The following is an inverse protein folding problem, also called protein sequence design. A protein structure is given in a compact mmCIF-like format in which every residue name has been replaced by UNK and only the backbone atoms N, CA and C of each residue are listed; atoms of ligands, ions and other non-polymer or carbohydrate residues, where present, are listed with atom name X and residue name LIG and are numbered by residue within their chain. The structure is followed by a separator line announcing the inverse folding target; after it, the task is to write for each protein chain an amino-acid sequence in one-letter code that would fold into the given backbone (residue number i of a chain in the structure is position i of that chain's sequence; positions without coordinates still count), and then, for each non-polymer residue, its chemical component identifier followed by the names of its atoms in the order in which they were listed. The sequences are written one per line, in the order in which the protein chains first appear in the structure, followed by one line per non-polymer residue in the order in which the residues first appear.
data_IF_279897825352
#
_entry.id   IF_279897825352
#
_cell.length_a   1.000
_cell.length_b   1.000
_cell.length_c   1.000
_cell.angle_alpha   90.00
_cell.angle_beta   90.00
_cell.angle_gamma   90.00
#
_symmetry.space_group_name_H-M   'P 1'
#
loop_
_entity.id
_entity.type
_entity.pdbx_description
1 polymer ?
#
# COMPACT_ATOMS: atom_id res chain seq x y z
N UNK A 1 -19.77 31.54 1.98
CA UNK A 1 -21.23 32.22 2.01
C UNK A 1 -21.84 30.44 0.93
N UNK A 2 -22.80 30.19 1.93
CA UNK A 2 -23.19 29.05 1.38
C UNK A 2 -24.49 29.43 0.44
N UNK A 3 -24.85 30.48 -0.34
CA UNK A 3 -26.11 30.86 -0.78
C UNK A 3 -26.16 30.44 -2.16
N UNK A 4 -25.27 30.46 -3.12
CA UNK A 4 -25.11 30.79 -4.49
C UNK A 4 -24.40 29.41 -4.81
N UNK A 5 -23.89 28.59 -4.16
CA UNK A 5 -23.22 27.09 -4.53
C UNK A 5 -24.33 26.07 -4.69
N UNK A 6 -24.43 25.40 -6.23
CA UNK A 6 -25.23 24.10 -6.15
C UNK A 6 -24.98 23.25 -5.34
N UNK A 7 -23.65 22.54 -5.27
CA UNK A 7 -22.91 22.09 -3.91
C UNK A 7 -22.51 22.36 -3.04
N UNK A 8 -22.67 22.10 -1.86
CA UNK A 8 -21.88 22.72 -0.80
C UNK A 8 -20.45 21.64 -0.41
N UNK A 9 -19.48 21.97 -0.63
CA UNK A 9 -18.36 21.80 -0.51
C UNK A 9 -17.51 21.99 0.77
N UNK A 10 -16.86 21.48 1.62
CA UNK A 10 -16.05 21.19 2.58
C UNK A 10 -14.93 20.19 2.80
N UNK A 11 -14.00 21.02 3.64
CA UNK A 11 -12.35 20.38 3.63
C UNK A 11 -13.08 19.99 5.21
N UNK A 12 -12.91 18.40 5.42
CA UNK A 12 -12.81 17.79 6.14
C UNK A 12 -11.82 17.22 6.96
N UNK A 13 -11.35 17.75 8.01
CA UNK A 13 -10.24 17.49 8.96
C UNK A 13 -10.69 16.89 10.07
N UNK A 14 -11.86 16.66 10.66
CA UNK A 14 -12.02 16.47 11.89
C UNK A 14 -11.98 14.86 12.58
N UNK A 15 -10.86 14.15 11.90
CA UNK A 15 -10.75 12.95 11.81
C UNK A 15 -9.51 12.93 12.63
N UNK A 16 -9.52 11.99 13.90
CA UNK A 16 -7.97 12.31 14.75
C UNK A 16 -7.52 10.74 14.95
N UNK A 17 -7.87 10.28 14.18
CA UNK A 17 -8.02 8.72 13.93
C UNK A 17 -8.52 7.57 15.41
N UNK A 18 -9.79 8.23 15.72
CA UNK A 18 -10.94 8.01 16.65
C UNK A 18 -11.91 8.69 16.71
N UNK A 19 -13.24 7.42 16.84
CA UNK A 19 -14.61 8.22 16.66
C UNK A 19 -14.53 8.31 14.87
N UNK A 20 -15.96 8.91 14.65
CA UNK A 20 -16.34 9.37 13.50
C UNK A 20 -15.67 9.61 12.38
N UNK A 21 -15.10 9.58 10.78
CA UNK A 21 -14.52 9.33 9.79
C UNK A 21 -14.51 10.85 8.97
N UNK A 22 -15.64 11.60 9.41
CA UNK A 22 -16.23 12.90 9.15
C UNK A 22 -17.18 13.61 10.04
N UNK A 23 -17.12 14.99 10.12
CA UNK A 23 -18.72 16.03 10.35
C UNK A 23 -19.57 14.98 9.98
N UNK A 24 -20.96 14.79 10.75
CA UNK A 24 -22.08 14.79 10.55
C UNK A 24 -22.61 16.04 9.33
N UNK A 25 -22.83 15.38 8.31
CA UNK A 25 -23.38 16.94 7.37
C UNK A 25 -24.45 17.65 8.07
N UNK A 26 -25.48 17.52 9.02
CA UNK A 26 -26.02 18.25 9.37
C UNK A 26 -25.02 19.47 10.36
N UNK A 27 -24.19 18.86 11.26
CA UNK A 27 -23.16 20.01 11.79
C UNK A 27 -22.55 21.07 11.08
N UNK A 28 -22.32 20.47 9.88
CA UNK A 28 -21.59 21.02 8.52
C UNK A 28 -22.47 22.18 7.62
N UNK A 29 -23.76 21.89 7.09
CA UNK A 29 -24.69 22.77 6.61
C UNK A 29 -26.42 22.38 6.67
N UNK A 30 -26.78 23.53 7.34
CA UNK A 30 -28.70 23.53 7.49
C UNK A 30 -29.15 23.19 6.66
N UNK A 31 -28.90 23.69 4.86
CA UNK A 31 -29.27 23.40 3.77
C UNK A 31 -28.90 21.56 3.28
N UNK A 32 -30.15 20.75 3.74
CA UNK A 32 -30.11 19.75 3.48
C UNK A 32 -30.43 19.32 1.86
N UNK A 33 -31.39 20.29 0.94
CA UNK A 33 -31.14 20.60 0.10
C UNK A 33 -30.12 19.92 -1.14
N UNK A 34 -29.30 20.91 -1.19
CA UNK A 34 -28.21 20.65 -2.08
C UNK A 34 -27.07 19.65 -1.72
N UNK A 35 -26.91 19.21 -2.36
CA UNK A 35 -25.84 18.15 -3.21
C UNK A 35 -24.36 18.60 -1.72
N UNK A 36 -23.82 17.33 -1.24
CA UNK A 36 -22.59 17.66 -0.20
C UNK A 36 -21.75 16.83 -0.40
N UNK A 37 -20.91 17.51 -0.80
CA UNK A 37 -19.03 17.10 -1.23
C UNK A 37 -17.86 17.65 0.13
N UNK A 38 -17.40 16.33 0.54
CA UNK A 38 -16.03 15.99 1.07
C UNK A 38 -14.88 16.42 0.18
N UNK A 39 -14.65 17.81 0.05
CA UNK A 39 -13.58 17.99 -0.86
C UNK A 39 -12.22 18.02 -0.52
N UNK A 40 -11.85 18.23 0.70
CA UNK A 40 -10.68 17.70 1.29
C UNK A 40 -10.51 17.04 2.60
N UNK A 41 -9.84 15.43 2.77
CA UNK A 41 -9.50 14.85 3.69
C UNK A 41 -8.22 14.06 3.67
N UNK A 42 -7.91 13.71 5.14
CA UNK A 42 -6.70 12.82 5.25
C UNK A 42 -5.39 13.92 5.21
N UNK A 43 -4.43 13.90 3.95
CA UNK A 43 -3.12 14.31 3.70
C UNK A 43 -2.68 14.93 4.90
N UNK A 44 -2.49 16.09 5.02
CA UNK A 44 -2.02 17.35 6.28
C UNK A 44 -2.19 16.67 7.51
N UNK A 45 -3.37 16.17 8.02
CA UNK A 45 -3.57 15.67 9.15
C UNK A 45 -2.45 13.98 9.18
N UNK A 46 -2.46 13.94 8.14
CA UNK A 46 -2.03 12.06 8.71
C UNK A 46 -0.66 11.94 7.14
N UNK A 47 0.31 13.25 7.06
CA UNK A 47 1.12 12.51 5.96
C UNK A 47 1.86 11.29 6.54
N UNK A 48 2.40 10.49 5.73
CA UNK A 48 3.24 9.41 5.47
C UNK A 48 4.33 9.23 4.60
N UNK A 49 5.66 9.21 4.59
CA UNK A 49 6.31 9.10 3.42
C UNK A 49 6.35 7.30 3.15
N UNK A 50 6.71 7.03 1.85
CA UNK A 50 7.05 6.26 1.69
C UNK A 50 7.69 5.16 2.22
N UNK A 51 8.58 5.65 3.28
CA UNK A 51 9.94 5.15 3.92
C UNK A 51 9.98 5.17 5.56
N UNK A 52 8.06 5.26 5.80
CA UNK A 52 8.24 5.73 6.89
C UNK A 52 8.20 3.97 7.44
N UNK A 53 7.98 3.86 8.75
CA UNK A 53 7.88 2.28 9.20
C UNK A 53 6.33 1.98 8.90
N UNK A 54 6.28 0.19 8.50
CA UNK A 54 4.74 -0.39 8.41
C UNK A 54 3.50 0.39 8.91
N UNK A 55 3.65 0.26 10.46
CA UNK A 55 3.14 0.90 10.97
C UNK A 55 2.33 2.18 10.92
N UNK A 56 3.19 2.98 10.59
CA UNK A 56 2.46 4.49 10.14
C UNK A 56 2.50 4.46 8.75
N UNK A 57 2.61 3.68 7.43
CA UNK A 57 2.35 3.48 6.45
C UNK A 57 0.64 2.98 6.29
N UNK A 58 0.39 2.23 7.47
CA UNK A 58 -0.18 1.23 7.67
C UNK A 58 -1.71 2.22 8.20
N UNK A 59 -1.12 3.12 9.16
CA UNK A 59 -2.22 3.72 9.67
C UNK A 59 -2.57 4.95 9.30
N UNK A 60 -1.83 5.45 8.36
CA UNK A 60 -2.44 6.26 6.98
C UNK A 60 -3.49 6.22 6.27
N UNK A 61 -3.19 4.30 5.73
CA UNK A 61 -4.29 3.91 4.99
C UNK A 61 -4.96 3.50 5.31
N UNK A 62 -5.44 3.03 6.83
CA UNK A 62 -7.00 3.31 7.68
C UNK A 62 -7.46 3.75 7.72
N UNK A 63 -6.65 5.24 8.10
CA UNK A 63 -7.43 6.98 8.18
C UNK A 63 -7.98 7.21 7.23
N UNK A 64 -7.26 7.24 5.78
CA UNK A 64 -8.54 6.96 4.59
C UNK A 64 -9.07 6.38 4.06
N UNK A 65 -9.31 5.05 4.91
CA UNK A 65 -10.48 4.25 4.59
C UNK A 65 -11.47 4.30 5.72
N UNK A 66 -11.08 4.78 6.82
CA UNK A 66 -12.28 5.42 8.31
C UNK A 66 -13.29 6.57 7.50
N UNK A 67 -12.62 7.68 6.92
CA UNK A 67 -12.83 8.57 6.37
C UNK A 67 -13.77 8.15 5.23
N UNK A 68 -13.20 7.64 4.44
CA UNK A 68 -14.41 6.96 2.86
C UNK A 68 -15.58 6.33 3.39
N UNK A 69 -15.36 5.17 4.61
CA UNK A 69 -16.26 4.76 5.23
C UNK A 69 -17.60 5.34 5.69
N UNK A 70 -17.22 6.09 6.35
CA UNK A 70 -18.13 7.04 7.27
C UNK A 70 -18.82 7.82 6.21
N UNK A 71 -17.92 8.88 4.95
CA UNK A 71 -18.25 9.35 4.05
C UNK A 71 -19.81 8.77 3.35
N UNK A 72 -19.45 7.57 2.63
CA UNK A 72 -20.55 6.44 2.10
C UNK A 72 -21.63 6.38 3.06
N UNK A 73 -21.34 6.00 4.25
CA UNK A 73 -22.42 5.50 5.59
C UNK A 73 -23.61 7.11 5.30
N UNK A 74 -22.99 7.98 5.18
CA UNK A 74 -23.70 8.96 5.30
C UNK A 74 -24.82 9.33 4.50
N UNK A 75 -26.20 9.41 4.54
CA UNK A 75 -27.09 9.68 3.49
C UNK A 75 -26.83 11.04 3.60
N UNK A 76 -27.04 11.46 1.81
CA UNK A 76 -26.82 12.77 0.94
C UNK A 76 -25.68 13.39 0.88
N UNK A 77 -24.21 12.69 1.25
CA UNK A 77 -23.01 12.98 0.90
C UNK A 77 -22.69 12.46 -0.47
N UNK A 78 -22.28 13.05 -1.42
CA UNK A 78 -22.49 13.10 -2.99
C UNK A 78 -20.85 12.65 -3.47
N UNK A 79 -20.13 12.56 -2.05
CA UNK A 79 -18.41 11.45 -2.35
C UNK A 79 -17.56 12.62 -1.15
N UNK A 80 -16.47 12.19 -1.29
CA UNK A 80 -15.30 12.52 -0.91
C UNK A 80 -13.95 12.52 -1.38
N UNK A 81 -12.99 13.48 -1.39
CA UNK A 81 -11.82 13.51 -2.12
C UNK A 81 -11.00 13.51 -0.66
N UNK A 82 -9.81 13.13 -1.31
CA UNK A 82 -8.55 12.31 -0.37
C UNK A 82 -7.56 13.86 -0.91
N UNK A 83 -6.81 14.82 0.45
CA UNK A 83 -5.68 15.11 0.03
C UNK A 83 -4.56 14.66 0.21
N UNK A 84 -3.96 14.27 -1.09
CA UNK A 84 -4.32 14.35 -2.39
C UNK A 84 -3.49 13.26 -2.92
N UNK A 85 -3.85 12.90 -4.16
CA UNK A 85 -3.45 11.80 -4.73
C UNK A 85 -1.80 11.89 -5.19
N UNK A 86 -0.89 13.18 -5.34
CA UNK A 86 0.34 12.51 -4.70
C UNK A 86 1.23 13.90 -4.14
N UNK A 87 2.43 13.72 -3.51
CA UNK A 87 3.35 14.53 -2.79
C UNK A 87 3.76 15.79 -3.61
N UNK A 88 3.92 16.70 -3.37
CA UNK A 88 4.39 17.42 -3.82
C UNK A 88 5.37 18.71 -3.33
N UNK A 89 6.10 19.39 -4.48
CA UNK A 89 7.18 20.41 -4.05
C UNK A 89 6.24 21.69 -3.45
N UNK A 90 7.23 21.86 -2.17
CA UNK A 90 6.76 23.34 -1.26
C UNK A 90 7.83 24.32 -1.25
N UNK A 91 7.18 25.72 -0.33
CA UNK A 91 8.26 26.74 -0.39
C UNK A 91 8.87 26.29 0.85
N UNK A 92 10.48 27.11 0.77
CA UNK A 92 11.25 26.91 1.65
C UNK A 92 10.48 26.78 3.44
N UNK A 93 9.78 27.36 3.31
CA UNK A 93 9.37 27.87 4.88
C UNK A 93 8.13 26.59 5.53
N UNK A 94 7.96 25.71 4.65
CA UNK A 94 7.73 24.44 4.53
C UNK A 94 7.75 23.17 4.22
N UNK A 95 7.41 21.77 4.90
CA UNK A 95 8.42 20.22 4.83
C UNK A 95 8.87 20.32 5.96
N UNK A 96 9.98 18.99 5.63
CA UNK A 96 10.39 18.62 6.32
C UNK A 96 12.49 18.92 6.32
N UNK A 97 12.67 19.61 5.65
CA UNK A 97 13.77 20.18 5.26
C UNK A 97 14.12 19.67 3.85
N UNK A 98 13.36 18.90 3.04
CA UNK A 98 13.24 18.47 1.87
C UNK A 98 12.57 19.43 0.81
N UNK A 99 11.49 20.06 1.42
CA UNK A 99 10.63 20.95 0.88
C UNK A 99 9.49 19.76 0.06
N UNK A 100 9.08 18.65 0.78
CA UNK A 100 8.40 18.15 0.55
C UNK A 100 7.26 17.61 0.88
N UNK A 101 5.49 18.07 0.52
CA UNK A 101 4.62 17.50 1.80
C UNK A 101 4.60 16.43 1.11
N UNK A 102 4.27 15.36 2.53
CA UNK A 102 4.02 13.90 1.94
C UNK A 102 2.46 13.54 1.84
N UNK A 103 1.84 14.54 1.49
CA UNK A 103 0.24 14.49 1.94
C UNK A 103 -0.14 13.37 0.63
N UNK A 104 0.56 13.21 -0.57
CA UNK A 104 0.30 12.11 -1.71
C UNK A 104 -0.41 10.49 -1.33
N UNK A 105 -1.09 10.40 -1.61
CA UNK A 105 -1.46 8.83 -1.78
C UNK A 105 -0.30 7.86 -2.38
N UNK A 106 0.13 8.73 -3.30
CA UNK A 106 1.26 8.12 -4.09
C UNK A 106 2.63 9.29 -3.83
N UNK A 107 3.78 8.86 -4.41
CA UNK A 107 5.55 9.92 -4.07
C UNK A 107 5.17 10.89 -5.31
N UNK A 108 5.96 11.60 -5.24
CA UNK A 108 5.94 12.73 -6.38
C UNK A 108 6.16 12.10 -8.25
N UNK A 109 6.56 10.85 -7.70
CA UNK A 109 6.63 10.19 -9.24
C UNK A 109 5.38 9.32 -9.64
N UNK A 110 4.77 9.17 -9.19
CA UNK A 110 3.15 8.31 -8.99
C UNK A 110 3.43 7.00 -9.02
N UNK A 111 4.45 6.57 -7.79
CA UNK A 111 5.18 5.60 -7.40
C UNK A 111 3.75 5.16 -5.63
N UNK A 112 3.11 4.13 -6.27
CA UNK A 112 1.96 4.11 -5.08
C UNK A 112 2.36 3.81 -3.38
N UNK A 113 1.81 4.26 -3.01
CA UNK A 113 1.69 4.16 -1.26
C UNK A 113 0.65 2.95 -0.59
N UNK A 114 0.96 3.00 0.19
CA UNK A 114 -0.45 1.72 0.71
C UNK A 114 -1.93 2.15 0.74
N UNK A 115 -1.80 3.83 1.41
CA UNK A 115 -3.00 4.15 1.13
C UNK A 115 -3.37 4.24 -0.21
N UNK A 116 -2.70 4.24 -1.57
CA UNK A 116 -3.40 4.26 -2.74
C UNK A 116 -4.27 2.78 -3.12
N UNK A 117 -3.64 1.85 -2.52
CA UNK A 117 -4.59 0.64 -2.48
C UNK A 117 -5.78 0.61 -1.91
N UNK A 118 -6.09 1.75 -1.05
CA UNK A 118 -7.57 1.80 -0.32
C UNK A 118 -8.38 2.59 -1.66
N UNK A 119 -7.77 3.50 -2.41
CA UNK A 119 -8.79 3.63 -3.21
C UNK A 119 -9.05 2.91 -4.36
N UNK A 120 -7.72 2.19 -4.75
CA UNK A 120 -8.12 1.74 -5.87
C UNK A 120 -8.58 -0.31 -6.01
N UNK A 121 -8.75 -0.45 -4.48
CA UNK A 121 -10.18 -1.62 -4.35
C UNK A 121 -11.24 -1.53 -3.96
N UNK A 122 -11.59 0.01 -3.97
CA UNK A 122 -13.21 0.17 -3.94
C UNK A 122 -13.94 -0.08 -5.77
N UNK A 123 -13.27 -0.02 -6.74
CA UNK A 123 -13.81 -0.29 -7.74
C UNK A 123 -13.71 -1.87 -7.64
N UNK A 124 -15.35 -2.57 -8.54
CA UNK A 124 -15.51 -3.76 -8.76
C UNK A 124 -14.96 -4.47 -9.54
N UNK A 125 -14.43 -5.39 -9.87
CA UNK A 125 -13.12 -5.94 -10.67
C UNK A 125 -14.29 -6.08 -11.81
N UNK A 126 -13.62 -6.57 -13.09
CA UNK A 126 -14.87 -7.27 -14.44
C UNK A 126 -14.12 -8.32 -14.51
N UNK A 127 -12.46 -8.44 -14.65
CA UNK A 127 -12.26 -9.60 -15.03
C UNK A 127 -10.68 -10.09 -14.07
N UNK A 128 -10.22 -10.77 -13.85
CA UNK A 128 -8.82 -10.94 -13.24
C UNK A 128 -8.15 -10.02 -12.92
N UNK A 129 -7.83 -9.30 -14.03
CA UNK A 129 -6.61 -8.14 -14.19
C UNK A 129 -7.20 -7.17 -13.36
N UNK A 130 -8.56 -6.54 -13.03
CA UNK A 130 -8.94 -5.68 -12.35
C UNK A 130 -8.67 -6.12 -10.65
N UNK A 131 -8.37 -6.67 -10.48
CA UNK A 131 -8.37 -7.20 -8.90
C UNK A 131 -7.11 -6.32 -8.27
N UNK A 132 -7.36 -5.85 -7.44
CA UNK A 132 -6.36 -5.09 -6.69
C UNK A 132 -6.12 -6.25 -5.38
N UNK A 133 -4.50 -6.29 -5.47
CA UNK A 133 -4.09 -6.94 -4.37
C UNK A 133 -2.81 -6.25 -3.73
N UNK A 134 -3.15 -5.49 -2.33
CA UNK A 134 -1.85 -5.15 -1.39
C UNK A 134 -2.04 -5.77 -0.31
N UNK A 135 -0.53 -6.07 0.43
CA UNK A 135 -0.21 -6.69 1.35
C UNK A 135 0.24 -6.28 1.89
N UNK A 136 0.04 -5.56 3.15
CA UNK A 136 0.62 -3.92 4.12
C UNK A 136 1.70 -4.36 4.70
N UNK A 137 2.05 -5.52 4.58
CA UNK A 137 3.36 -5.83 5.58
C UNK A 137 4.28 -6.21 4.41
N UNK A 138 5.52 -5.94 4.30
CA UNK A 138 6.61 -6.36 3.76
C UNK A 138 7.52 -8.16 4.57
N UNK A 139 6.55 -8.61 5.63
CA UNK A 139 6.84 -9.63 6.35
C UNK A 139 8.07 -9.48 7.12
N UNK A 140 8.76 -8.66 6.58
CA UNK A 140 10.70 -7.98 7.07
C UNK A 140 11.02 -10.32 7.28
N UNK A 141 11.03 -11.24 6.64
CA UNK A 141 11.12 -12.60 7.31
C UNK A 141 12.63 -12.48 7.14
N UNK A 142 13.63 -13.16 7.91
CA UNK A 142 14.66 -13.34 8.19
C UNK A 142 15.35 -12.51 8.82
N UNK A 143 15.10 -11.28 9.03
CA UNK A 143 15.91 -9.80 9.59
C UNK A 143 16.12 -9.65 10.84
N UNK A 144 14.70 -10.18 11.24
CA UNK A 144 14.67 -9.96 13.14
C UNK A 144 13.55 -10.76 13.90
N UNK A 145 14.01 -11.07 15.24
CA UNK A 145 12.77 -11.39 15.68
C UNK A 145 11.38 -11.68 15.88
N UNK A 146 10.33 -12.67 15.73
CA UNK A 146 9.07 -12.45 15.22
C UNK A 146 8.82 -11.93 13.80
N UNK A 147 9.96 -11.40 13.00
CA UNK A 147 9.67 -11.46 11.27
C UNK A 147 8.82 -10.60 10.82
N UNK A 148 7.36 -10.78 10.98
CA UNK A 148 6.28 -9.76 10.75
C UNK A 148 5.12 -9.32 11.98
N UNK A 149 6.12 -9.19 13.19
CA UNK A 149 5.25 -8.67 14.19
C UNK A 149 4.45 -7.50 13.69
N UNK A 150 3.28 -7.00 14.40
CA UNK A 150 2.46 -5.74 14.33
C UNK A 150 1.17 -6.57 13.41
N UNK A 151 0.22 -5.67 13.28
CA UNK A 151 -0.47 -5.79 12.52
C UNK A 151 -0.34 -5.97 10.35
N UNK A 152 -1.59 -7.11 10.11
CA UNK A 152 -1.40 -7.18 8.76
C UNK A 152 -2.78 -7.45 8.25
N UNK A 153 -2.86 -6.38 7.04
CA UNK A 153 -4.34 -6.45 6.37
C UNK A 153 -3.82 -5.99 4.64
N UNK A 154 -5.31 -6.47 4.28
CA UNK A 154 -5.06 -6.90 3.16
C UNK A 154 -5.79 -5.95 2.31
N UNK A 155 -5.59 -4.73 1.59
CA UNK A 155 -6.32 -4.02 0.71
C UNK A 155 -6.77 -4.23 -0.95
N UNK A 156 -8.06 -5.26 -0.72
CA UNK A 156 -8.57 -6.19 -2.29
C UNK A 156 -9.97 -5.70 -2.46
N UNK A 157 -10.26 -5.67 -3.90
CA UNK A 157 -11.55 -5.86 -3.99
C UNK A 157 -11.89 -7.35 -4.83
N UNK A 158 -10.89 -8.38 -4.37
CA UNK A 158 -11.18 -9.71 -4.04
C UNK A 158 -12.32 -10.25 -3.26
N UNK A 159 -12.56 -11.28 -3.12
CA UNK A 159 -13.84 -11.90 -2.56
C UNK A 159 -13.22 -12.51 -0.93
N UNK A 160 -11.74 -13.04 -1.29
CA UNK A 160 -11.61 -13.62 -0.04
C UNK A 160 -10.21 -13.70 -0.29
N UNK A 161 -9.35 -14.10 0.70
CA UNK A 161 -7.91 -13.66 0.97
C UNK A 161 -7.34 -15.62 1.81
N UNK A 162 -6.69 -15.94 0.85
CA UNK A 162 -6.49 -17.24 1.84
C UNK A 162 -5.14 -17.55 2.02
N UNK A 163 -4.60 -17.84 3.18
CA UNK A 163 -3.34 -17.63 3.74
C UNK A 163 -2.76 -18.72 3.90
N UNK A 164 -1.54 -18.95 3.41
CA UNK A 164 -0.79 -20.41 3.36
C UNK A 164 0.32 -20.16 4.15
N UNK A 165 1.15 -21.10 4.85
CA UNK A 165 2.99 -21.05 5.23
C UNK A 165 3.17 -22.13 4.90
N UNK A 166 4.36 -22.07 3.79
CA UNK A 166 4.76 -23.36 2.86
C UNK A 166 3.60 -23.54 2.44
N UNK A 167 3.53 -24.99 2.75
CA UNK A 167 2.58 -26.05 1.46
C UNK A 167 1.11 -25.92 2.40
N UNK A 168 1.17 -25.36 3.97
CA UNK A 168 0.22 -25.37 4.80
C UNK A 168 -1.05 -24.13 4.79
N UNK A 169 -2.09 -24.77 4.52
CA UNK A 169 -3.35 -23.77 4.49
C UNK A 169 -3.35 -23.37 6.24
N UNK A 170 -3.44 -22.06 6.13
CA UNK A 170 -3.83 -21.38 7.76
C UNK A 170 -5.15 -21.19 7.60
N UNK A 171 -6.07 -20.39 6.24
CA UNK A 171 -6.65 -19.81 6.78
C UNK A 171 -7.34 -19.33 5.66
N UNK A 172 -8.90 -18.77 5.43
CA UNK A 172 -9.46 -18.05 4.32
C UNK A 172 -10.32 -16.77 5.24
N UNK A 173 -9.37 -15.75 4.72
CA UNK A 173 -10.20 -14.19 5.40
C UNK A 173 -11.45 -13.66 4.47
N UNK A 174 -12.66 -13.44 4.58
CA UNK A 174 -13.19 -12.39 4.16
C UNK A 174 -13.71 -10.84 4.55
N UNK A 175 -13.90 -9.85 4.27
CA UNK A 175 -14.31 -8.60 4.44
C UNK A 175 -15.60 -8.73 5.38
N UNK A 176 -14.81 -8.08 6.59
CA UNK A 176 -16.15 -7.71 7.41
C UNK A 176 -16.81 -6.55 7.12
N UNK A 177 -18.23 -7.30 6.80
CA UNK A 177 -19.48 -6.57 6.66
C UNK A 177 -19.93 -5.95 7.83
N UNK A 178 -19.37 -6.12 8.87
CA UNK A 178 -20.34 -5.66 10.10
C UNK A 178 -19.67 -4.77 10.98
N UNK A 179 -17.98 -5.31 10.58
CA UNK A 179 -16.83 -4.29 11.37
C UNK A 179 -16.74 -2.86 10.81
N UNK A 180 -15.54 -2.04 11.65
CA UNK A 180 -15.41 -0.61 11.47
C UNK A 180 -15.39 -0.30 9.54
N UNK A 181 -15.24 -0.77 8.68
CA UNK A 181 -15.22 -0.57 7.21
C UNK A 181 -16.30 -0.76 6.61
N UNK A 182 -17.32 -1.28 7.02
CA UNK A 182 -18.33 -1.82 6.27
C UNK A 182 -19.39 -1.44 5.60
N UNK A 183 -19.17 -0.15 5.14
CA UNK A 183 -19.84 0.57 4.27
C UNK A 183 -18.93 0.43 3.17
N UNK A 184 -17.75 0.29 3.27
CA UNK A 184 -17.11 0.36 2.15
C UNK A 184 -17.35 -0.62 0.96
N UNK A 185 -17.21 -0.09 -0.57
CA UNK A 185 -18.02 -1.39 -1.20
C UNK A 185 -16.44 -2.61 -1.21
N UNK A 186 -15.81 -2.21 -0.73
CA UNK A 186 -14.47 -3.65 -0.48
C UNK A 186 -13.57 -3.28 0.73
N UNK A 187 -14.47 -3.51 1.62
CA UNK A 187 -13.30 -3.22 2.85
C UNK A 187 -12.19 -3.81 3.16
N UNK A 188 -11.56 -3.41 3.41
CA UNK A 188 -9.92 -4.31 3.60
C UNK A 188 -10.22 -5.19 4.95
N UNK A 189 -8.94 -6.45 4.74
CA UNK A 189 -9.43 -7.68 5.31
C UNK A 189 -7.97 -8.19 6.45
N UNK A 190 -8.23 -7.89 7.19
CA UNK A 190 -7.08 -8.07 8.53
C UNK A 190 -7.13 -9.38 8.75
N UNK A 191 -6.12 -9.66 8.40
CA UNK A 191 -5.36 -11.25 8.57
C UNK A 191 -4.60 -11.34 10.07
N UNK A 192 -5.96 -12.01 10.68
CA UNK A 192 -5.54 -12.05 12.27
C UNK A 192 -5.15 -13.04 12.47
N UNK A 193 -5.22 -14.64 11.97
CA UNK A 193 -4.79 -15.77 12.23
C UNK A 193 -3.73 -16.56 10.98
N UNK A 194 -2.46 -16.60 12.07
CA UNK A 194 -1.11 -17.17 11.51
C UNK A 194 -0.79 -18.43 11.72
N UNK A 195 -1.57 -19.29 12.42
CA UNK A 195 -1.39 -20.42 13.27
C UNK A 195 -1.89 -21.79 12.47
N UNK A 196 -3.25 -21.01 12.14
CA UNK A 196 -4.48 -21.74 11.95
C UNK A 196 -4.40 -23.04 12.34
N UNK A 197 -4.68 -24.52 11.55
CA UNK A 197 -4.45 -25.61 12.60
C UNK A 197 -3.22 -26.18 12.61
N UNK A 198 -2.08 -25.85 12.62
CA UNK A 198 -0.52 -25.83 12.62
C UNK A 198 -0.24 -26.70 13.87
N UNK A 199 -1.20 -26.21 14.93
CA UNK A 199 -1.02 -26.60 16.14
C UNK A 199 -1.48 -28.03 16.66
N UNK A 200 -2.76 -28.18 15.46
CA UNK A 200 -3.28 -29.63 15.77
C UNK A 200 -2.12 -30.35 15.26
N UNK A 201 -2.13 -30.43 13.65
CA UNK A 201 -1.48 -31.19 13.05
C UNK A 201 0.20 -31.07 13.56
N UNK A 202 1.04 -29.85 14.40
CA UNK A 202 2.18 -31.04 14.68
C UNK A 202 2.87 -30.71 16.21
N UNK A 203 2.06 -30.24 16.91
CA UNK A 203 2.23 -30.24 18.64
C UNK A 203 1.01 -30.82 19.22
N UNK A 204 0.04 -31.95 18.39
CA UNK A 204 -0.98 -32.95 18.80
C UNK A 204 -1.88 -32.24 19.53
N UNK A 205 -1.73 -30.96 19.32
CA UNK A 205 -3.38 -30.39 20.46
C UNK A 205 -4.62 -30.14 19.87
N UNK A 206 -5.69 -30.77 20.68
CA UNK A 206 -7.15 -30.78 20.60
C UNK A 206 -7.78 -29.95 19.78
N UNK A 207 -8.99 -30.00 19.41
CA UNK A 207 -9.68 -28.89 18.78
C UNK A 207 -10.20 -28.23 19.93
N UNK A 208 -9.90 -28.26 20.89
CA UNK A 208 -10.70 -27.25 22.14
C UNK A 208 -8.91 -26.41 22.57
N UNK A 209 -8.03 -27.05 22.46
CA UNK A 209 -7.28 -26.41 22.85
C UNK A 209 -6.32 -25.54 22.23
N UNK A 210 -6.12 -26.08 20.82
CA UNK A 210 -5.47 -25.43 19.47
C UNK A 210 -6.21 -23.98 19.47
N UNK A 211 -6.97 -23.75 19.13
CA UNK A 211 -7.50 -22.74 18.73
C UNK A 211 -7.34 -21.80 19.73
N UNK A 212 -7.19 -22.02 20.88
CA UNK A 212 -6.58 -20.77 22.16
C UNK A 212 -5.33 -20.63 22.28
N UNK A 213 -4.80 -21.70 22.26
CA UNK A 213 -3.22 -21.26 21.76
C UNK A 213 -2.65 -20.49 20.86
N UNK A 214 -3.41 -20.87 19.51
CA UNK A 214 -3.36 -20.35 18.40
C UNK A 214 -3.63 -18.49 18.65
N UNK A 215 -4.92 -18.44 19.32
CA UNK A 215 -5.14 -16.71 19.82
C UNK A 215 -4.04 -15.60 20.30
N UNK A 216 -4.00 -16.69 21.13
CA UNK A 216 -2.48 -16.31 22.02
C UNK A 216 -1.26 -15.76 21.35
N UNK A 217 -1.01 -16.82 20.18
CA UNK A 217 0.25 -16.71 20.08
C UNK A 217 0.23 -15.48 18.85
N UNK A 218 -1.33 -15.70 18.25
CA UNK A 218 -1.43 -14.51 17.04
C UNK A 218 -1.65 -12.85 17.97
N UNK A 219 -2.17 -13.17 19.01
CA UNK A 219 -1.78 -11.32 19.74
C UNK A 219 -0.79 -11.10 20.08
N UNK A 220 0.53 -12.37 20.42
CA UNK A 220 1.84 -11.97 20.66
C UNK A 220 3.03 -11.35 19.50
N UNK A 221 1.98 -12.17 18.63
CA UNK A 221 2.41 -11.26 16.95
C UNK A 221 1.83 -9.93 16.99
N UNK A 222 0.71 -9.59 17.41
CA UNK A 222 0.30 -8.11 17.00
C UNK A 222 0.54 -7.10 17.79
N UNK A 223 0.84 -7.36 19.31
CA UNK A 223 1.12 -6.91 20.36
C UNK A 223 2.10 -6.85 20.75
N UNK A 224 3.36 -7.25 20.01
CA UNK A 224 4.96 -7.14 20.32
C UNK A 224 5.19 -7.88 22.02
N UNK A 225 4.87 -9.12 21.89
CA UNK A 225 4.81 -10.13 23.16
C UNK A 225 3.65 -9.80 24.10
N UNK A 226 3.12 -8.62 24.49
CA UNK A 226 2.29 -8.37 25.43
C UNK A 226 1.18 -9.02 25.31
N UNK A 227 0.85 -9.11 26.58
CA UNK A 227 -0.74 -10.07 26.22
C UNK A 227 -2.01 -9.65 27.11
N UNK A 228 -3.19 -9.81 26.60
CA UNK A 228 -4.32 -8.93 27.48
C UNK A 228 -4.51 -9.51 28.35
N UNK A 229 -5.26 -9.31 29.59
CA UNK A 229 -5.62 -10.01 30.73
C UNK A 229 -6.43 -11.47 30.52
N UNK A 230 -6.92 -11.27 29.14
CA UNK A 230 -7.77 -12.76 28.78
C UNK A 230 -6.92 -14.06 28.71
N UNK A 231 -6.05 -13.35 27.43
CA UNK A 231 -5.27 -13.92 26.79
C UNK A 231 -3.97 -14.71 28.17
N UNK A 232 -3.78 -14.08 29.14
CA UNK A 232 -2.92 -14.58 30.64
C UNK A 232 -4.19 -15.35 31.26
N UNK A 233 -5.29 -15.20 31.62
CA UNK A 233 -5.91 -16.22 32.08
C UNK A 233 -6.32 -17.43 31.03
N UNK A 234 -6.60 -17.56 30.03
CA UNK A 234 -6.25 -18.49 28.92
C UNK A 234 -5.29 -19.65 29.28
N UNK A 235 -3.90 -18.55 29.21
CA UNK A 235 -2.97 -19.59 29.87
C UNK A 235 -2.57 -20.27 30.87
N UNK A 236 -3.32 -19.51 32.09
CA UNK A 236 -3.60 -20.73 33.52
C UNK A 236 -4.13 -21.69 33.15
N UNK A 237 -5.55 -21.25 32.36
CA UNK A 237 -6.48 -22.52 32.62
C UNK A 237 -6.25 -23.72 31.62
N UNK A 238 -5.20 -23.21 31.08
CA UNK A 238 -4.30 -24.04 30.07
C UNK A 238 -2.86 -24.89 30.39
N UNK A 239 -2.82 -24.20 31.36
CA UNK A 239 -1.78 -24.84 32.62
C UNK A 239 -0.28 -24.53 31.48
N UNK A 240 -0.26 -23.48 30.78
CA UNK A 240 0.56 -23.43 29.38
C UNK A 240 1.66 -22.50 30.29
N UNK A 241 2.86 -23.06 30.63
CA UNK A 241 4.19 -22.46 30.80
C UNK A 241 4.57 -21.26 29.50
N UNK A 242 5.28 -20.26 30.45
CA UNK A 242 6.15 -19.22 29.59
C UNK A 242 6.85 -19.99 28.53
N UNK A 243 7.74 -20.75 28.69
CA UNK A 243 8.46 -21.68 27.96
C UNK A 243 8.19 -22.30 26.67
N UNK A 244 6.93 -22.88 27.09
CA UNK A 244 6.35 -23.47 25.81
C UNK A 244 5.51 -22.92 24.74
N UNK A 245 4.96 -21.94 25.36
CA UNK A 245 4.82 -20.70 24.87
C UNK A 245 5.51 -19.77 24.03
N UNK A 246 6.57 -19.44 24.57
CA UNK A 246 7.59 -18.81 24.05
C UNK A 246 8.41 -19.91 22.64
N UNK A 247 8.36 -21.53 22.85
CA UNK A 247 9.20 -21.94 22.00
C UNK A 247 7.76 -22.37 20.72
N UNK A 248 6.44 -22.55 21.07
CA UNK A 248 5.76 -22.15 20.16
C UNK A 248 5.73 -21.09 19.00
N UNK A 249 5.78 -19.89 20.36
CA UNK A 249 5.79 -18.55 19.13
C UNK A 249 6.83 -18.60 18.40
N UNK A 250 8.13 -18.91 18.55
CA UNK A 250 9.16 -19.25 17.87
C UNK A 250 9.32 -20.22 16.70
N UNK A 251 8.54 -21.76 16.78
CA UNK A 251 8.26 -22.23 15.70
C UNK A 251 7.45 -21.62 14.74
N UNK A 252 6.06 -21.23 15.42
CA UNK A 252 4.83 -20.86 14.49
C UNK A 252 5.13 -19.51 13.97
N UNK A 253 5.62 -18.67 14.41
CA UNK A 253 5.68 -17.27 14.58
C UNK A 253 6.93 -16.53 13.91
N UNK A 254 8.02 -16.32 14.79
CA UNK A 254 9.44 -16.72 13.91
C UNK A 254 10.56 -16.69 15.16
N UNK A 255 11.54 -16.55 14.58
CA UNK A 255 12.84 -16.82 15.42
C UNK A 255 13.71 -15.94 14.87
N UNK A 256 14.56 -14.99 15.66
CA UNK A 256 15.63 -14.98 15.15
C UNK A 256 17.12 -16.06 14.84
N UNK A 257 17.77 -16.18 13.76
CA UNK A 257 18.75 -17.01 13.20
C UNK A 257 17.73 -18.39 12.95
N UNK A 258 16.54 -18.40 12.91
CA UNK A 258 16.09 -20.07 12.48
C UNK A 258 15.70 -19.85 11.43
N UNK A 259 14.87 -21.07 10.14
CA UNK A 259 14.43 -21.27 9.41
C UNK A 259 13.14 -20.38 8.84
N UNK A 260 13.23 -19.86 7.70
CA UNK A 260 12.36 -18.34 7.20
C UNK A 260 11.11 -19.44 6.91
N UNK A 261 10.12 -18.82 7.49
CA UNK A 261 9.15 -19.44 6.46
C UNK A 261 8.66 -18.36 5.59
N UNK A 262 8.21 -19.25 4.31
CA UNK A 262 7.47 -18.61 3.36
C UNK A 262 6.21 -18.47 3.43
N UNK A 263 5.61 -17.39 3.09
CA UNK A 263 3.74 -16.87 3.13
C UNK A 263 3.73 -16.87 1.76
N UNK A 264 2.22 -17.17 1.54
CA UNK A 264 1.82 -17.24 0.23
C UNK A 264 -0.13 -16.86 0.51
N UNK A 265 -0.49 -15.25 0.14
CA UNK A 265 -1.72 -14.86 0.00
C UNK A 265 -2.01 -15.11 -1.25
N UNK A 266 -3.26 -15.61 -1.37
CA UNK A 266 -3.82 -15.82 -2.64
C UNK A 266 -5.19 -15.33 -2.55
N UNK A 267 -5.34 -14.44 -3.54
CA UNK A 267 -6.96 -13.22 -3.52
C UNK A 267 -7.85 -14.20 -4.76
N UNK A 268 -9.43 -14.54 -3.97
CA UNK A 268 -10.14 -15.52 -4.35
C UNK A 268 -11.38 -14.46 -5.39
N UNK A 269 -11.19 -14.56 -6.46
CA UNK A 269 -12.51 -14.22 -6.74
C UNK A 269 -13.34 -15.17 -7.94
N UNK A 270 -14.57 -15.35 -8.06
CA UNK A 270 -15.37 -16.51 -8.46
C UNK A 270 -15.28 -17.52 -8.10
N UNK A 271 -14.84 -17.88 -7.07
CA UNK A 271 -13.99 -18.93 -6.76
C UNK A 271 -12.37 -19.74 -6.72
N UNK A 272 -12.09 -19.00 -7.65
CA UNK A 272 -10.37 -18.98 -8.62
C UNK A 272 -9.64 -18.23 -7.80
N UNK A 273 -8.41 -18.82 -7.40
CA UNK A 273 -7.08 -17.90 -7.31
C UNK A 273 -7.14 -17.14 -8.47
N UNK A 274 -7.11 -16.06 -8.69
CA UNK A 274 -6.80 -14.44 -9.14
C UNK A 274 -5.46 -13.81 -9.55
N UNK A 275 -5.24 -13.74 -8.43
CA UNK A 275 -3.55 -13.22 -7.69
C UNK A 275 -3.01 -13.73 -6.60
N UNK A 276 -1.57 -13.90 -6.53
CA UNK A 276 -0.82 -14.58 -5.83
C UNK A 276 0.46 -13.52 -5.20
N UNK A 277 0.71 -13.21 -4.21
CA UNK A 277 1.77 -12.56 -3.02
C UNK A 277 3.02 -13.87 -2.70
N UNK A 278 3.87 -14.06 -2.68
CA UNK A 278 4.56 -14.62 -2.03
C UNK A 278 5.30 -13.77 -1.05
N UNK A 279 5.61 -13.91 0.23
CA UNK A 279 6.00 -13.16 0.96
C UNK A 279 7.41 -14.03 1.47
N UNK A 280 8.95 -14.43 1.39
CA UNK A 280 9.73 -15.08 1.68
C UNK A 280 11.15 -14.17 1.75
N UNK A 281 12.32 -14.57 2.59
CA UNK A 281 13.27 -14.21 2.47
C UNK A 281 13.93 -13.77 1.57
N UNK A 282 14.68 -12.15 0.83
CA UNK A 282 15.12 -12.12 -0.80
C UNK A 282 16.31 -12.92 -0.49
N UNK A 283 16.11 -13.18 -1.59
CA UNK A 283 17.65 -14.01 -2.47
C UNK A 283 17.83 -12.82 -3.90
N UNK A 284 17.54 -12.15 -4.20
CA UNK A 284 17.90 -11.35 -5.44
C UNK A 284 17.05 -10.02 -5.10
N UNK A 285 17.53 -8.93 -5.42
CA UNK A 285 17.17 -7.42 -6.14
C UNK A 285 17.44 -7.14 -7.38
N UNK A 286 15.93 -6.70 -7.88
CA UNK A 286 15.81 -6.56 -9.09
C UNK A 286 15.59 -5.05 -9.57
N UNK A 287 16.26 -4.18 -10.34
CA UNK A 287 15.58 -2.89 -10.61
C UNK A 287 14.42 -2.81 -11.35
N UNK A 288 13.61 -2.31 -11.43
CA UNK A 288 11.71 -2.52 -12.46
C UNK A 288 12.00 -0.97 -12.61
N UNK A 289 11.76 -0.33 -13.65
CA UNK A 289 11.72 1.17 -14.64
C UNK A 289 10.65 0.68 -15.71
N UNK A 290 9.74 1.58 -15.07
CA UNK A 290 8.22 2.23 -16.06
C UNK A 290 8.64 3.20 -16.75
N UNK A 291 8.66 3.48 -18.08
CA UNK A 291 8.41 4.44 -18.83
C UNK A 291 6.69 5.02 -19.01
N UNK A 292 6.10 6.11 -18.32
CA UNK A 292 4.16 5.74 -18.12
C UNK A 292 3.58 5.92 -19.11
N UNK A 293 4.86 6.81 -20.36
CA UNK A 293 3.89 7.14 -21.95
C UNK A 293 5.09 7.01 -22.70
N UNK A 294 5.25 6.14 -23.23
CA UNK A 294 6.89 5.69 -24.26
C UNK A 294 6.17 6.21 -25.57
N UNK A 295 5.41 6.43 -25.79
CA UNK A 295 5.34 7.74 -27.22
C UNK A 295 5.38 9.44 -26.65
N UNK A 296 6.24 10.18 -27.34
CA UNK A 296 6.44 11.50 -27.40
C UNK A 296 5.91 11.96 -28.33
N UNK A 297 5.44 13.40 -28.18
CA UNK A 297 4.97 14.12 -29.73
C UNK A 297 5.98 15.64 -28.79
N UNK A 298 6.96 15.60 -29.62
CA UNK A 298 7.83 16.77 -30.22
C UNK A 298 6.72 17.95 -31.51
N UNK A 299 6.29 19.22 -30.40
CA UNK A 299 5.83 20.10 -31.45
C UNK A 299 6.39 21.38 -30.85
N UNK A 300 5.68 22.62 -31.07
CA UNK A 300 5.86 24.03 -30.83
C UNK A 300 6.10 24.17 -29.13
N UNK A 301 5.39 22.83 -28.01
CA UNK A 301 6.47 22.89 -26.80
C UNK A 301 6.82 21.29 -26.79
N UNK A 302 7.64 20.97 -25.82
CA UNK A 302 8.77 20.22 -25.18
C UNK A 302 6.96 19.30 -25.09
N UNK A 303 7.33 17.84 -24.93
CA UNK A 303 6.12 16.70 -24.55
C UNK A 303 7.15 15.73 -23.49
N UNK A 304 6.82 15.24 -22.62
CA UNK A 304 7.51 14.68 -21.56
C UNK A 304 6.65 13.78 -20.91
N UNK A 305 7.82 12.45 -20.53
CA UNK A 305 7.45 11.19 -19.70
C UNK A 305 7.92 11.13 -18.30
N UNK A 306 6.77 10.74 -17.83
CA UNK A 306 7.08 10.44 -16.05
C UNK A 306 7.88 8.94 -16.10
N UNK A 307 8.44 8.76 -15.90
CA UNK A 307 9.55 7.13 -15.32
C UNK A 307 9.06 6.97 -13.45
N UNK A 308 9.05 5.96 -13.25
CA UNK A 308 9.22 4.95 -12.05
C UNK A 308 9.64 4.27 -11.81
N UNK A 309 11.03 3.97 -10.92
CA UNK A 309 11.67 3.12 -10.69
C UNK A 309 11.84 2.53 -9.16
N UNK A 310 11.44 1.38 -9.06
CA UNK A 310 11.32 0.00 -8.24
C UNK A 310 12.43 -1.01 -7.84
N UNK A 311 12.61 -0.66 -6.43
CA UNK A 311 13.11 -2.47 -6.42
C UNK A 311 12.40 -3.17 -5.75
N UNK A 312 12.70 -4.69 -6.60
CA UNK A 312 11.79 -5.28 -6.16
C UNK A 312 12.34 -7.21 -5.86
N UNK A 313 12.25 -7.61 -5.22
CA UNK A 313 12.80 -9.29 -4.74
C UNK A 313 11.74 -9.86 -5.50
N UNK A 314 13.04 -11.46 -5.96
CA UNK A 314 12.66 -12.17 -6.92
C UNK A 314 10.84 -12.80 -7.32
N UNK A 315 10.21 -12.29 -6.17
CA UNK A 315 8.92 -12.60 -6.55
C UNK A 315 7.98 -11.10 -6.76
N UNK A 316 8.48 -10.07 -7.21
CA UNK A 316 8.09 -8.82 -7.73
C UNK A 316 6.99 -7.81 -6.23
N UNK A 317 7.54 -8.35 -4.85
CA UNK A 317 7.58 -7.32 -3.98
C UNK A 317 8.31 -6.38 -4.09
N UNK A 318 7.67 -5.01 -4.00
CA UNK A 318 8.41 -3.79 -3.26
C UNK A 318 9.42 -3.85 -1.74
N UNK A 319 10.73 -3.45 -1.91
CA UNK A 319 11.85 -3.99 -0.94
C UNK A 319 12.05 -1.98 -0.51
N UNK A 320 11.13 -1.90 0.84
CA UNK A 320 10.90 -0.72 1.19
C UNK A 320 12.26 -0.10 1.94
N UNK A 321 12.72 -1.21 2.08
CA UNK A 321 13.96 -0.88 2.92
C UNK A 321 15.37 -0.92 1.46
N UNK A 322 14.89 -0.83 0.93
CA UNK A 322 15.87 -0.40 -0.27
C UNK A 322 16.26 0.76 -0.67
N UNK A 323 17.60 1.27 0.36
CA UNK A 323 17.85 2.84 -0.67
C UNK A 323 19.54 2.97 -1.24
N UNK A 324 19.32 2.18 -1.92
CA UNK A 324 20.44 2.12 -3.23
C UNK A 324 20.40 3.47 -4.20
N UNK A 325 21.67 3.99 -4.42
CA UNK A 325 21.14 4.84 -5.59
C UNK A 325 21.13 4.49 -6.97
N UNK A 326 20.43 5.04 -7.83
CA UNK A 326 20.10 4.26 -9.48
C UNK A 326 20.90 5.60 -10.44
N UNK A 327 21.47 5.35 -11.02
CA UNK A 327 22.32 6.18 -12.23
C UNK A 327 21.52 5.92 -13.06
N UNK A 328 21.15 7.34 -13.88
CA UNK A 328 20.72 7.34 -15.02
C UNK A 328 21.52 7.89 -16.08
N UNK A 329 21.59 7.39 -17.77
CA UNK A 329 21.47 7.51 -18.71
C UNK A 329 20.50 7.88 -20.08
N UNK A 330 20.46 8.58 -20.86
CA UNK A 330 19.77 9.24 -22.39
C UNK A 330 20.42 8.66 -23.17
N UNK A 331 20.40 7.68 -24.02
CA UNK A 331 20.61 7.91 -25.62
C UNK A 331 19.38 8.60 -26.12
N UNK A 332 19.67 9.38 -27.23
CA UNK A 332 18.57 9.77 -28.64
C UNK A 332 17.61 11.04 -28.25
N UNK A 333 16.92 11.48 -28.57
CA UNK A 333 16.32 12.84 -28.57
C UNK A 333 15.51 13.50 -27.59
N UNK A 334 16.34 12.51 -25.90
CA UNK A 334 15.51 13.17 -24.69
C UNK A 334 16.57 13.66 -23.80
N UNK A 335 16.20 14.23 -23.12
CA UNK A 335 16.95 14.62 -21.77
C UNK A 335 15.97 13.97 -20.50
N UNK A 336 17.05 13.64 -19.46
CA UNK A 336 16.20 13.94 -17.99
C UNK A 336 15.79 14.93 -17.66
N UNK A 337 15.26 15.15 -16.94
CA UNK A 337 14.38 16.22 -16.17
C UNK A 337 14.85 16.22 -14.76
N UNK A 338 16.00 16.32 -14.01
CA UNK A 338 16.20 16.41 -12.73
C UNK A 338 17.79 15.84 -12.83
N UNK A 339 18.46 14.95 -11.35
CA UNK A 339 19.87 14.58 -11.40
C UNK A 339 19.74 13.31 -12.28
N UNK A 340 20.96 12.71 -12.59
CA UNK A 340 21.44 11.76 -13.27
C UNK A 340 21.80 10.58 -12.22
N UNK A 341 22.15 10.94 -10.82
CA UNK A 341 21.89 9.78 -9.63
C UNK A 341 20.25 10.71 -8.87
N UNK A 342 19.75 9.53 -8.35
CA UNK A 342 18.63 9.50 -7.92
C UNK A 342 19.04 8.46 -6.95
N UNK A 343 18.43 8.73 -5.54
CA UNK A 343 18.47 7.67 -4.54
C UNK A 343 16.95 7.21 -4.39
N UNK A 344 16.69 5.61 -3.82
CA UNK A 344 15.46 4.77 -3.58
C UNK A 344 15.21 5.43 -2.44
N UNK A 345 14.07 5.98 -1.99
CA UNK A 345 13.29 6.29 -0.83
C UNK A 345 12.25 5.44 -0.73
N UNK A 346 11.74 4.18 0.18
CA UNK A 346 10.57 3.69 0.55
C UNK A 346 11.14 2.44 -0.73
N UNK A 347 12.52 1.89 -1.10
CA UNK A 347 12.27 1.21 -2.75
C UNK A 347 11.78 1.84 -3.88
N UNK A 348 11.61 2.76 -3.83
CA UNK A 348 10.81 4.23 -4.75
C UNK A 348 11.93 5.29 -5.22
N UNK A 349 12.01 5.62 -6.46
CA UNK A 349 12.34 6.95 -6.91
C UNK A 349 11.69 7.15 -8.56
N UNK A 350 12.38 8.10 -9.20
CA UNK A 350 11.83 8.31 -10.34
C UNK A 350 12.33 9.68 -10.76
N UNK A 351 11.93 9.97 -12.33
CA UNK A 351 12.31 11.15 -12.89
C UNK A 351 11.71 11.28 -14.08
N UNK A 352 11.87 12.28 -14.81
CA UNK A 352 11.04 12.81 -16.09
C UNK A 352 12.17 12.88 -16.99
N UNK A 353 11.69 12.06 -18.19
CA UNK A 353 12.59 12.95 -19.60
C UNK A 353 10.95 13.38 -20.34
N UNK A 354 12.20 14.42 -20.53
CA UNK A 354 11.58 15.64 -21.96
C UNK A 354 12.28 15.35 -23.43
N UNK A 355 11.66 15.16 -24.68
CA UNK A 355 12.01 15.61 -26.15
C UNK A 355 12.74 17.09 -25.98
N UNK A 356 14.15 16.77 -26.65
CA UNK A 356 14.84 17.52 -27.26
C UNK A 356 14.73 18.07 -28.95
N UNK A 357 13.72 18.16 -29.68
CA UNK A 357 13.12 18.73 -30.57
C UNK A 357 13.43 17.85 -31.88
N UNK A 358 14.05 16.81 -32.12
CA UNK A 358 14.15 15.66 -32.90
C UNK A 358 13.26 14.86 -32.53
N UNK A 359 13.16 14.08 -33.38
CA UNK A 359 12.08 12.91 -33.98
C UNK A 359 13.28 11.48 -33.85
N UNK A 360 12.82 10.11 -32.90
CA UNK A 360 13.37 9.51 -33.15
C UNK A 360 13.11 8.36 -32.42
N UNK A 361 14.13 7.10 -32.09
CA UNK A 361 13.75 6.49 -30.99
C UNK A 361 15.03 7.08 -30.23
N UNK A 362 14.36 6.53 -28.47
CA UNK A 362 15.69 6.77 -27.52
C UNK A 362 15.66 5.84 -26.71
N UNK A 363 16.50 5.69 -25.83
CA UNK A 363 16.92 4.93 -24.58
C UNK A 363 17.16 5.36 -23.37
N UNK A 364 16.43 5.04 -22.20
CA UNK A 364 16.89 5.03 -20.90
C UNK A 364 17.39 4.03 -20.26
N UNK A 365 18.37 4.04 -20.12
CA UNK A 365 19.83 3.26 -19.00
C UNK A 365 19.48 3.95 -17.75
N UNK A 366 19.00 2.48 -16.83
CA UNK A 366 19.06 2.36 -15.38
C UNK A 366 20.08 1.46 -14.65
N UNK A 367 21.22 2.23 -14.20
CA UNK A 367 21.98 0.97 -12.93
C UNK A 367 22.28 1.23 -11.74
N UNK A 368 21.80 0.33 -11.20
CA UNK A 368 22.13 0.21 -9.26
C UNK A 368 22.87 -0.89 -8.97
N UNK A 369 23.66 -0.88 -7.57
CA UNK A 369 24.74 -1.17 -7.73
C UNK A 369 23.70 -2.80 -6.99
N UNK A 370 24.35 -3.97 -7.13
CA UNK A 370 23.79 -5.19 -6.82
C UNK A 370 22.28 -5.93 -7.47
N UNK A 371 21.90 -4.96 -8.37
CA UNK A 371 21.06 -5.09 -9.64
C UNK A 371 21.57 -5.37 -11.11
N UNK A 372 21.04 -6.43 -11.97
CA UNK A 372 20.95 -5.83 -13.44
C UNK A 372 20.89 -4.64 -13.79
N UNK A 373 21.45 -4.46 -14.74
CA UNK A 373 21.35 -2.58 -15.57
C UNK A 373 19.77 -3.24 -16.39
N UNK A 374 19.05 -1.73 -16.59
CA UNK A 374 17.58 -1.89 -16.59
C UNK A 374 17.86 -1.00 -18.21
N UNK A 375 17.25 -0.98 -19.32
CA UNK A 375 16.70 -0.26 -20.06
C UNK A 375 14.98 -0.52 -20.67
N UNK A 376 15.05 0.99 -20.79
CA UNK A 376 13.34 1.46 -21.09
C UNK A 376 13.64 2.19 -22.26
N UNK A 377 12.55 1.41 -23.65
CA UNK A 377 12.46 1.89 -25.06
C UNK A 377 11.72 3.37 -24.75
N UNK A 378 11.56 4.44 -25.41
CA UNK A 378 10.60 5.44 -26.02
C UNK A 378 10.55 5.70 -27.31
N UNK A 379 9.89 6.59 -28.19
CA UNK A 379 9.69 7.27 -29.25
C UNK A 379 9.29 8.45 -29.37
N UNK A 380 9.96 9.72 -29.86
CA UNK A 380 9.40 10.43 -29.83
C UNK A 380 9.51 10.99 -31.12
N UNK A 381 7.93 11.51 -31.45
CA UNK A 381 7.39 11.56 -33.23
C UNK A 381 7.22 13.20 -33.13
N UNK A 382 7.27 13.76 -34.37
CA UNK A 382 6.93 15.33 -34.61
C UNK A 382 5.93 15.50 -34.76
N UNK A 383 5.12 16.14 -34.11
CA UNK A 383 3.83 16.96 -34.32
C UNK A 383 3.49 16.92 -35.79
N UNK A 384 2.87 16.29 -36.79
CA UNK A 384 3.25 16.79 -38.31
C UNK A 384 1.92 18.03 -38.36
N UNK A 385 2.77 18.93 -39.34
CA UNK A 385 1.95 20.23 -39.15
C UNK A 385 0.94 20.48 -40.33
N UNK A 386 0.01 19.82 -39.49
CA UNK A 386 -1.69 20.11 -40.51
C UNK A 386 -2.44 20.51 -39.62
N UNK A 387 -2.23 21.80 -39.62
CA UNK A 387 -3.53 23.00 -39.06
C UNK A 387 -2.97 24.14 -38.84
N UNK A 388 -2.04 24.68 -39.85
CA UNK A 388 -2.58 26.18 -40.05
C UNK A 388 -3.22 26.23 -41.54
N UNK A 389 -4.91 26.49 -40.83
CA UNK A 389 -5.79 26.68 -41.65
C UNK A 389 -6.45 27.54 -40.94
N UNK A 390 -6.39 28.63 -41.49
CA UNK A 390 -7.65 29.94 -41.03
C UNK A 390 -8.09 30.32 -39.35
#
# INVERSE_FOLDING_TARGET
SQLLEDVYAYNDYSYSGRGPGCEPRSAVTPDLRKGYLISEFGGQQFPAKAFDDEPHRLAQALHHAAVLNDAIAQQGVAGALGWCMADYNTHREFGSGDRICYHGVTDLFRNPKLSAAVYASQKTPRSPSDVVFEVSSSMALGDHPGGFAGACWVFTNAESVRLYRGNDFIAEFTPDRRGRFAALPHPPIEIQDFVGSLLEKYEGLDQSTAPQVAAILNEMRRDALNLSPLSRARMLSLRLGANDLLRMYYKYIGVLGGPSSVYRFEAVWHGRTVRTVVKEPVQSVRLECVVHNPILTDGPTWDCAAVSLRAIDQNGNLLPYCGEAVQLSVEGPVKILGPAIVPLRGGMAGTYLATTGEAGRAVLHCRMEGALDVEAALTVRKRSGAENAN
#
